data_IF_364237325997
#
_entry.id   IF_364237325997
#
_cell.length_a   1.000
_cell.length_b   1.000
_cell.length_c   1.000
_cell.angle_alpha   90.00
_cell.angle_beta   90.00
_cell.angle_gamma   90.00
#
_symmetry.space_group_name_H-M   'P 1'
#
loop_
_entity.id
_entity.type
_entity.pdbx_description
1 polymer ?
#
# COMPACT_ATOMS: atom_id res chain seq x y z
N UNK A 1 45.09 38.89 -8.85
CA UNK A 1 45.10 38.60 -8.49
C UNK A 1 43.48 38.22 -7.61
N UNK A 2 43.31 37.09 -7.43
CA UNK A 2 41.91 36.25 -7.56
C UNK A 2 41.60 36.01 -6.04
N UNK A 3 40.53 36.61 -4.99
CA UNK A 3 39.91 36.84 -4.52
C UNK A 3 38.57 35.10 -4.50
N UNK A 4 38.84 34.32 -4.07
CA UNK A 4 38.00 32.87 -3.53
C UNK A 4 37.12 33.58 -2.71
N UNK A 5 35.66 33.49 -2.87
CA UNK A 5 34.74 33.11 -1.78
C UNK A 5 34.08 31.84 -1.42
N UNK A 6 34.59 31.50 -0.61
CA UNK A 6 34.04 29.66 -0.30
C UNK A 6 32.68 30.20 0.21
N UNK A 7 31.50 29.73 -0.59
CA UNK A 7 30.88 29.65 0.70
C UNK A 7 30.23 28.29 1.39
N UNK A 8 29.76 28.08 2.85
CA UNK A 8 29.50 26.98 3.91
C UNK A 8 28.21 26.27 3.20
N UNK A 9 28.42 25.13 2.92
CA UNK A 9 26.89 24.40 2.76
C UNK A 9 26.45 24.44 4.50
N UNK A 10 25.35 24.27 3.95
CA UNK A 10 23.92 24.42 5.01
C UNK A 10 23.99 23.03 5.99
N UNK A 11 24.78 23.01 7.04
CA UNK A 11 24.68 21.83 7.85
C UNK A 11 23.01 21.59 8.45
N UNK A 12 22.35 21.15 8.17
CA UNK A 12 21.10 20.30 8.95
C UNK A 12 21.46 19.97 10.08
N UNK A 13 21.43 20.36 11.32
CA UNK A 13 21.86 20.62 12.62
C UNK A 13 20.94 19.47 13.27
N UNK A 14 20.86 18.09 13.39
CA UNK A 14 19.83 17.22 13.84
C UNK A 14 20.19 17.43 15.32
N UNK A 15 19.00 17.65 16.06
CA UNK A 15 19.36 17.99 17.76
C UNK A 15 19.77 16.52 18.51
N UNK A 16 21.43 16.70 19.38
CA UNK A 16 21.61 15.73 20.06
C UNK A 16 20.55 15.22 21.03
N UNK A 17 20.71 13.85 20.78
CA UNK A 17 20.21 13.33 22.08
C UNK A 17 20.77 13.42 23.51
N UNK A 18 20.05 14.47 24.13
CA UNK A 18 20.89 14.27 26.03
C UNK A 18 20.16 13.25 26.49
N UNK A 19 21.38 12.54 27.04
CA UNK A 19 21.41 11.23 27.85
C UNK A 19 20.13 11.59 29.03
N UNK A 20 18.72 11.19 28.89
CA UNK A 20 18.24 11.39 30.60
C UNK A 20 19.43 10.57 31.78
N UNK A 21 19.55 11.16 32.43
CA UNK A 21 20.02 11.43 33.81
C UNK A 21 18.95 10.70 34.70
N UNK A 22 19.40 9.08 35.19
CA UNK A 22 18.78 8.05 35.95
C UNK A 22 17.89 9.09 37.09
N UNK A 23 16.96 9.05 37.55
CA UNK A 23 16.33 9.72 38.99
C UNK A 23 17.23 9.05 40.17
N UNK A 24 17.39 8.93 41.00
CA UNK A 24 17.90 8.35 42.27
C UNK A 24 16.74 7.75 43.28
N UNK A 25 16.89 6.29 43.54
CA UNK A 25 15.65 5.91 44.55
C UNK A 25 15.40 6.89 45.63
N UNK A 26 14.46 7.38 45.54
CA UNK A 26 13.54 7.73 46.67
C UNK A 26 12.28 6.97 46.58
N UNK A 27 12.09 6.02 47.43
CA UNK A 27 10.85 5.50 47.81
C UNK A 27 10.16 6.50 48.78
N UNK A 28 9.07 7.30 48.24
CA UNK A 28 8.10 8.04 48.39
C UNK A 28 6.73 7.27 49.20
N UNK A 29 6.15 7.03 50.55
CA UNK A 29 5.28 6.44 50.91
C UNK A 29 4.14 6.50 49.80
N UNK A 30 3.99 7.21 49.31
CA UNK A 30 2.88 7.57 47.88
C UNK A 30 2.71 6.04 47.09
N UNK A 31 4.02 5.63 46.85
CA UNK A 31 3.96 4.55 45.65
C UNK A 31 3.15 3.18 45.91
N UNK A 32 3.60 2.95 47.41
CA UNK A 32 2.91 1.78 48.08
C UNK A 32 1.63 1.82 48.20
N UNK A 33 0.86 2.76 48.59
CA UNK A 33 -0.60 2.72 48.94
C UNK A 33 -1.06 3.05 47.76
N UNK A 34 -0.91 3.55 46.11
CA UNK A 34 -1.02 3.71 45.27
C UNK A 34 -1.35 1.87 44.54
N UNK A 35 0.09 1.43 45.28
CA UNK A 35 0.27 -0.24 44.76
C UNK A 35 -1.43 -1.11 45.21
N UNK A 36 -1.49 -0.79 46.80
CA UNK A 36 -2.17 -1.62 47.82
C UNK A 36 -3.55 -0.64 47.04
N UNK A 37 -3.90 0.06 46.93
CA UNK A 37 -5.39 0.71 46.16
C UNK A 37 -5.89 -0.18 45.03
N UNK A 38 -4.68 -0.05 44.05
CA UNK A 38 -4.73 -1.21 42.91
C UNK A 38 -5.16 -2.46 43.49
N UNK A 39 -4.43 -3.35 44.28
CA UNK A 39 -4.71 -4.55 44.64
C UNK A 39 -6.36 -4.69 45.31
N UNK A 40 -6.63 -3.96 46.24
CA UNK A 40 -7.87 -4.29 46.93
C UNK A 40 -9.11 -3.39 46.26
N UNK A 41 -8.87 -2.63 45.39
CA UNK A 41 -9.84 -1.74 44.43
C UNK A 41 -10.63 -2.84 43.17
N UNK A 42 -9.52 -3.80 42.67
CA UNK A 42 -9.71 -4.35 41.77
C UNK A 42 -9.80 -3.31 40.49
N UNK A 43 -9.00 -2.26 40.52
CA UNK A 43 -9.31 -1.78 38.76
C UNK A 43 -8.24 -2.37 38.77
N UNK A 44 -8.75 -3.00 37.46
CA UNK A 44 -8.01 -3.32 36.04
C UNK A 44 -7.78 -2.06 34.86
N UNK A 45 -6.74 -1.98 34.99
CA UNK A 45 -6.00 -0.61 34.06
C UNK A 45 -6.64 -1.04 32.69
N UNK A 46 -8.02 -0.65 32.33
CA UNK A 46 -8.63 -0.31 31.01
C UNK A 46 -7.61 0.04 30.04
N UNK A 47 -7.52 -0.39 29.39
CA UNK A 47 -6.12 0.19 27.82
C UNK A 47 -7.03 1.05 27.29
N UNK A 48 -6.57 2.33 27.30
CA UNK A 48 -7.39 3.48 26.31
C UNK A 48 -7.76 2.78 25.24
N UNK A 49 -7.71 1.78 24.66
CA UNK A 49 -8.74 0.87 23.63
C UNK A 49 -9.87 0.47 24.16
N UNK A 50 -9.90 -0.21 25.05
CA UNK A 50 -10.88 -0.79 25.81
C UNK A 50 -12.07 0.24 26.37
N UNK A 51 -11.49 1.40 26.87
CA UNK A 51 -12.34 2.42 26.97
C UNK A 51 -12.79 2.95 25.91
N UNK A 52 -12.34 3.34 24.58
CA UNK A 52 -12.74 4.02 23.65
C UNK A 52 -13.86 3.04 22.99
N UNK A 53 -13.29 1.32 23.00
CA UNK A 53 -14.37 0.62 22.57
C UNK A 53 -15.52 0.57 23.09
N UNK A 54 -15.71 0.34 24.22
CA UNK A 54 -16.86 0.74 25.47
C UNK A 54 -17.78 2.02 24.97
N UNK A 55 -17.07 3.16 24.87
CA UNK A 55 -17.84 4.35 24.89
C UNK A 55 -18.10 4.45 22.89
N UNK A 56 -17.49 3.70 22.06
CA UNK A 56 -18.12 3.59 20.64
C UNK A 56 -19.53 2.94 21.16
N UNK A 57 -19.41 1.61 21.75
CA UNK A 57 -20.43 0.68 21.78
C UNK A 57 -21.80 1.34 22.34
N UNK A 58 -21.67 2.18 23.31
CA UNK A 58 -22.75 2.76 24.59
C UNK A 58 -23.51 3.98 23.21
N UNK A 59 -23.11 4.14 22.71
CA UNK A 59 -24.32 4.81 21.66
C UNK A 59 -24.73 5.82 21.52
N UNK A 60 -25.12 6.26 22.88
CA UNK A 60 -26.19 7.12 22.98
C UNK A 60 -25.78 8.19 23.92
N UNK A 61 -24.96 8.53 23.91
CA UNK A 61 -24.28 9.98 25.15
C UNK A 61 -23.40 10.69 24.32
N UNK A 62 -23.16 11.98 24.02
CA UNK A 62 -22.29 12.89 24.32
C UNK A 62 -20.65 12.86 23.79
N UNK A 63 -20.66 11.70 22.94
CA UNK A 63 -19.10 11.14 22.71
C UNK A 63 -18.56 12.10 21.22
N UNK A 64 -19.87 13.11 20.63
CA UNK A 64 -19.08 14.41 19.76
C UNK A 64 -19.00 13.41 18.48
N UNK A 65 -19.33 12.15 18.03
CA UNK A 65 -18.91 11.50 16.58
C UNK A 65 -20.09 10.97 15.93
N UNK A 66 -20.49 11.21 14.76
CA UNK A 66 -21.72 10.98 14.01
C UNK A 66 -21.46 9.38 14.02
N UNK A 67 -22.39 8.92 13.84
CA UNK A 67 -22.80 7.48 13.55
C UNK A 67 -21.90 7.26 12.72
N UNK A 68 -21.62 7.64 11.43
CA UNK A 68 -20.21 7.14 10.54
C UNK A 68 -18.96 6.87 10.80
N UNK A 69 -18.73 7.91 11.81
CA UNK A 69 -17.26 7.87 12.18
C UNK A 69 -17.01 7.04 13.41
N UNK A 70 -18.19 6.51 14.08
CA UNK A 70 -18.14 5.47 15.19
C UNK A 70 -18.00 4.28 14.46
N UNK A 71 -18.72 3.71 13.32
CA UNK A 71 -18.51 3.00 12.34
C UNK A 71 -17.31 2.72 11.93
N UNK A 72 -16.26 3.64 11.29
CA UNK A 72 -15.06 3.71 10.92
C UNK A 72 -14.03 3.38 12.20
N UNK A 73 -14.18 4.10 13.35
CA UNK A 73 -13.49 3.82 14.02
C UNK A 73 -13.36 2.67 14.79
N UNK A 74 -15.01 1.94 14.96
CA UNK A 74 -14.91 0.20 15.38
C UNK A 74 -14.09 -0.46 14.38
N UNK A 75 -14.54 -0.17 12.83
CA UNK A 75 -13.59 -0.78 12.02
C UNK A 75 -12.12 -1.04 12.20
N UNK A 76 -11.72 0.38 12.31
CA UNK A 76 -10.14 0.59 12.54
C UNK A 76 -9.50 -0.15 14.01
N UNK A 77 -10.51 -0.18 15.05
CA UNK A 77 -10.64 -1.20 15.67
C UNK A 77 -9.66 -2.21 15.86
N UNK A 78 -11.20 -2.76 15.17
CA UNK A 78 -11.29 -4.20 14.44
C UNK A 78 -10.07 -4.98 13.99
N UNK A 79 -9.54 -3.95 13.07
CA UNK A 79 -8.34 -4.41 11.96
C UNK A 79 -7.25 -5.21 12.50
N UNK A 80 -6.74 -4.95 14.41
CA UNK A 80 -5.85 -5.40 14.28
C UNK A 80 -6.06 -7.35 14.92
N UNK A 81 -7.39 -7.48 15.01
CA UNK A 81 -7.73 -8.44 15.06
C UNK A 81 -7.64 -9.28 14.00
N UNK A 82 -7.93 -9.15 12.98
CA UNK A 82 -8.19 -9.41 11.27
C UNK A 82 -6.66 -10.06 10.56
N UNK A 83 -6.95 -11.35 10.04
CA UNK A 83 -6.04 -11.82 9.05
C UNK A 83 -6.12 -11.53 7.93
N UNK A 84 -5.16 -12.32 7.34
CA UNK A 84 -5.12 -11.96 5.55
C UNK A 84 -6.24 -13.07 5.11
N UNK A 85 -6.69 -14.27 5.81
CA UNK A 85 -7.74 -14.91 5.60
C UNK A 85 -8.90 -14.47 5.60
N UNK A 86 -9.48 -13.56 6.69
CA UNK A 86 -10.55 -13.14 7.01
C UNK A 86 -10.67 -12.05 5.80
N UNK A 87 -9.88 -11.55 5.06
CA UNK A 87 -9.72 -10.20 4.34
C UNK A 87 -9.66 -10.48 2.69
N UNK A 88 -9.13 -11.81 2.10
CA UNK A 88 -8.54 -12.44 0.55
C UNK A 88 -9.19 -12.57 0.02
N UNK A 89 -9.56 -12.27 -1.25
CA UNK A 89 -10.32 -12.82 -2.68
C UNK A 89 -9.91 -14.56 -2.41
N UNK A 90 -11.04 -14.97 -2.97
CA UNK A 90 -10.41 -16.79 -2.69
C UNK A 90 -9.99 -16.74 -4.30
N UNK A 91 -9.35 -18.02 -4.19
CA UNK A 91 -8.63 -18.35 -5.66
C UNK A 91 -9.50 -18.73 -6.51
N UNK A 92 -11.00 -18.68 -6.51
CA UNK A 92 -11.28 -18.83 -7.82
C UNK A 92 -11.93 -17.68 -8.24
N UNK A 93 -11.97 -16.97 -7.30
CA UNK A 93 -12.62 -15.39 -7.74
C UNK A 93 -11.15 -14.17 -8.28
N UNK A 94 -10.03 -14.90 -8.11
CA UNK A 94 -9.24 -14.28 -9.15
C UNK A 94 -8.85 -14.34 -10.53
N UNK A 95 -8.71 -13.22 -10.75
CA UNK A 95 -8.91 -12.55 -12.02
C UNK A 95 -7.11 -12.55 -12.86
N UNK A 96 -6.65 -13.45 -13.29
CA UNK A 96 -5.30 -13.23 -13.63
C UNK A 96 -4.88 -13.67 -15.08
N UNK A 97 -4.03 -13.71 -15.86
CA UNK A 97 -3.55 -13.77 -17.40
C UNK A 97 -2.07 -14.32 -17.21
N UNK A 98 -1.94 -14.96 -18.15
CA UNK A 98 -0.67 -15.49 -18.67
C UNK A 98 0.26 -14.60 -19.23
N UNK A 99 1.81 -14.78 -18.76
CA UNK A 99 2.82 -14.04 -19.20
C UNK A 99 2.89 -13.83 -20.78
N UNK A 100 2.16 -14.75 -21.57
CA UNK A 100 2.20 -14.64 -22.62
C UNK A 100 0.96 -14.12 -23.75
N UNK A 101 0.50 -13.59 -22.75
CA UNK A 101 -0.85 -12.92 -23.46
C UNK A 101 -0.74 -11.94 -24.30
N UNK A 102 -1.41 -12.03 -25.67
CA UNK A 102 -1.31 -10.50 -26.06
C UNK A 102 -1.44 -9.09 -25.75
N UNK A 103 -0.88 -8.12 -26.08
CA UNK A 103 -1.62 -6.60 -25.63
C UNK A 103 -3.00 -6.36 -25.56
N UNK A 104 -3.74 -6.65 -26.74
CA UNK A 104 -4.61 -6.31 -27.37
C UNK A 104 -5.45 -7.55 -26.17
N UNK A 105 -5.59 -8.84 -26.01
CA UNK A 105 -6.07 -9.44 -25.22
C UNK A 105 -6.12 -8.82 -24.06
N UNK A 106 -4.88 -8.51 -23.50
CA UNK A 106 -4.64 -7.61 -21.65
C UNK A 106 -6.03 -6.52 -22.02
N UNK A 107 -5.84 -5.85 -23.14
CA UNK A 107 -6.69 -4.56 -22.87
C UNK A 107 -7.79 -5.07 -22.47
N UNK A 108 -8.50 -6.33 -23.05
CA UNK A 108 -9.82 -6.98 -23.06
C UNK A 108 -10.19 -7.13 -21.73
N UNK A 109 -8.82 -8.15 -21.24
CA UNK A 109 -8.64 -8.57 -19.56
C UNK A 109 -9.55 -7.37 -18.81
N UNK A 110 -8.34 -6.24 -19.10
CA UNK A 110 -8.89 -4.79 -18.15
C UNK A 110 -10.07 -4.68 -18.33
N UNK A 111 -10.56 -4.47 -19.17
CA UNK A 111 -11.90 -3.41 -19.12
C UNK A 111 -12.71 -4.80 -19.06
N UNK A 112 -13.01 -6.43 -19.52
CA UNK A 112 -14.33 -6.69 -18.39
C UNK A 112 -13.92 -7.12 -17.04
N UNK A 113 -12.61 -7.17 -16.60
CA UNK A 113 -12.56 -7.42 -15.30
C UNK A 113 -12.76 -6.07 -14.13
N UNK A 114 -12.82 -5.36 -15.18
CA UNK A 114 -12.90 -3.74 -14.01
C UNK A 114 -11.49 -3.62 -12.88
N UNK A 115 -10.86 -3.99 -13.20
CA UNK A 115 -9.51 -3.98 -12.30
C UNK A 115 -8.18 -2.84 -12.85
N UNK A 116 -7.51 -2.29 -11.55
CA UNK A 116 -6.72 -1.93 -12.07
C UNK A 116 -5.26 -2.59 -12.04
N UNK A 117 -5.31 -3.66 -11.44
CA UNK A 117 -4.28 -4.66 -11.31
C UNK A 117 -4.72 -6.16 -11.61
N UNK A 118 -3.92 -6.94 -12.51
CA UNK A 118 -3.91 -8.50 -12.49
C UNK A 118 -2.86 -9.13 -12.11
N UNK A 119 -3.00 -10.16 -11.54
CA UNK A 119 -1.91 -11.27 -11.39
C UNK A 119 -1.47 -11.87 -12.84
N UNK A 120 -0.18 -12.30 -12.77
CA UNK A 120 0.41 -12.09 -13.91
C UNK A 120 1.14 -13.69 -13.61
N UNK A 121 0.68 -14.76 -14.31
CA UNK A 121 0.94 -16.59 -13.88
C UNK A 121 2.00 -16.55 -15.52
N UNK A 122 2.65 -17.88 -15.37
CA UNK A 122 2.97 -18.59 -16.10
C UNK A 122 2.85 -20.08 -16.72
N UNK A 123 2.39 -21.21 -16.05
CA UNK A 123 1.78 -22.09 -16.68
C UNK A 123 0.37 -22.42 -15.63
N UNK A 124 0.66 -22.06 -14.50
CA UNK A 124 -0.20 -22.12 -13.51
C UNK A 124 -1.03 -20.63 -12.62
N UNK A 125 -1.75 -20.49 -11.80
CA UNK A 125 -1.40 -19.61 -10.41
C UNK A 125 -0.50 -20.07 -9.41
N UNK A 126 -0.09 -20.97 -9.31
CA UNK A 126 0.98 -21.49 -8.49
C UNK A 126 2.29 -20.71 -8.84
N UNK A 127 2.19 -20.80 -9.70
CA UNK A 127 3.87 -19.64 -10.55
C UNK A 127 3.24 -18.41 -10.86
N UNK A 128 2.22 -18.00 -9.94
CA UNK A 128 1.93 -16.19 -10.09
C UNK A 128 3.16 -15.51 -9.53
N UNK A 129 4.03 -14.73 -10.73
CA UNK A 129 5.71 -14.28 -10.71
C UNK A 129 5.61 -13.21 -10.24
N UNK A 130 4.39 -12.32 -10.68
CA UNK A 130 3.89 -10.90 -10.68
C UNK A 130 3.01 -10.25 -11.01
N UNK A 131 2.47 -8.84 -11.34
CA UNK A 131 1.38 -7.96 -11.03
C UNK A 131 1.56 -7.09 -12.78
N UNK A 132 0.54 -7.02 -13.07
CA UNK A 132 0.54 -6.06 -14.69
C UNK A 132 -0.61 -4.90 -14.00
N UNK A 133 -0.26 -3.45 -14.22
CA UNK A 133 -1.25 -2.06 -13.76
C UNK A 133 -2.03 -1.35 -15.20
N UNK A 134 -2.79 -1.69 -14.90
CA UNK A 134 -3.16 -1.16 -16.15
C UNK A 134 -2.75 0.49 -16.62
N UNK A 135 -2.11 1.31 -16.05
CA UNK A 135 -1.48 2.40 -16.18
C UNK A 135 0.26 2.49 -17.09
N UNK A 136 0.80 1.14 -16.52
CA UNK A 136 2.05 0.83 -17.22
C UNK A 136 1.00 0.39 -18.74
N UNK A 137 0.85 -0.50 -19.12
CA UNK A 137 -0.10 -0.75 -19.93
C UNK A 137 -0.09 0.64 -21.58
N UNK A 138 -0.65 1.36 -20.25
CA UNK A 138 -1.37 2.78 -21.17
C UNK A 138 0.20 3.58 -21.66
N UNK A 139 1.07 3.66 -20.15
CA UNK A 139 2.10 4.35 -20.61
C UNK A 139 2.99 3.90 -21.59
N UNK A 140 3.18 1.69 -21.48
CA UNK A 140 4.10 1.86 -22.63
C UNK A 140 3.24 2.01 -24.21
N UNK A 141 1.92 1.99 -24.43
CA UNK A 141 1.29 1.65 -25.40
C UNK A 141 2.05 3.69 -26.23
N UNK A 142 1.51 4.44 -25.23
CA UNK A 142 1.93 5.75 -25.44
C UNK A 142 2.93 6.26 -25.79
N UNK A 143 4.48 5.48 -25.35
CA UNK A 143 5.36 5.50 -25.47
C UNK A 143 5.92 5.57 -26.83
N UNK A 144 5.50 4.09 -27.21
CA UNK A 144 5.31 3.74 -28.29
C UNK A 144 4.44 4.43 -29.25
N UNK A 145 3.64 4.77 -29.47
CA UNK A 145 2.54 5.48 -30.28
C UNK A 145 3.64 6.88 -30.31
N UNK A 146 4.26 7.42 -29.11
CA UNK A 146 4.60 9.24 -29.40
C UNK A 146 6.13 8.39 -30.44
N UNK A 147 6.77 7.65 -29.75
CA UNK A 147 7.92 7.52 -30.92
C UNK A 147 7.69 6.87 -32.59
N UNK A 148 6.97 6.27 -32.80
CA UNK A 148 6.25 6.33 -34.13
C UNK A 148 6.31 7.48 -34.78
N UNK A 149 5.07 8.11 -34.06
CA UNK A 149 4.60 9.41 -34.43
C UNK A 149 6.36 10.23 -34.74
N UNK A 150 7.01 10.42 -34.26
CA UNK A 150 8.33 11.20 -33.80
C UNK A 150 8.93 10.80 -34.87
N UNK A 151 9.18 9.60 -35.38
CA UNK A 151 9.89 8.97 -36.86
C UNK A 151 8.97 9.03 -38.18
N UNK A 152 7.70 9.75 -38.00
CA UNK A 152 6.89 9.82 -39.49
C UNK A 152 7.03 11.32 -39.75
N UNK A 153 7.95 11.88 -39.63
CA UNK A 153 8.33 13.39 -40.22
C UNK A 153 7.89 13.36 -41.46
N UNK A 154 7.51 12.74 -42.31
CA UNK A 154 7.45 12.82 -43.90
C UNK A 154 5.71 13.31 -43.93
N UNK A 155 4.43 13.13 -42.84
CA UNK A 155 3.20 13.31 -43.34
C UNK A 155 2.96 14.41 -42.84
N UNK A 156 2.25 14.96 -43.67
CA UNK A 156 1.65 16.12 -43.93
C UNK A 156 0.66 16.87 -43.07
N UNK A 157 0.28 16.02 -42.51
CA UNK A 157 -1.04 16.48 -41.41
C UNK A 157 -0.21 15.52 -39.60
N UNK A 158 0.00 16.33 -38.47
CA UNK A 158 0.70 15.94 -37.18
C UNK A 158 -0.41 14.58 -37.15
N UNK A 159 -0.31 13.76 -36.35
CA UNK A 159 -0.78 12.85 -35.32
C UNK A 159 -1.82 13.52 -34.32
N UNK A 160 -2.90 13.39 -34.01
CA UNK A 160 -3.55 14.06 -33.02
C UNK A 160 -2.80 13.31 -31.82
N UNK A 161 -2.82 14.53 -30.60
CA UNK A 161 -1.69 14.37 -29.59
C UNK A 161 -0.65 14.16 -29.77
N UNK A 162 0.34 13.81 -30.97
CA UNK A 162 1.45 13.62 -31.34
C UNK A 162 1.73 11.74 -30.95
N UNK A 163 0.52 11.36 -31.29
CA UNK A 163 0.45 10.07 -31.21
C UNK A 163 -0.14 8.99 -32.40
N UNK A 164 0.83 7.84 -32.45
CA UNK A 164 0.29 6.69 -33.60
C UNK A 164 -0.15 5.79 -33.22
N UNK A 165 -1.46 5.46 -32.77
CA UNK A 165 -1.59 4.47 -32.17
C UNK A 165 -2.00 3.49 -33.41
N UNK A 166 -1.65 3.36 -34.11
CA UNK A 166 -1.42 2.08 -35.58
C UNK A 166 -0.03 1.71 -35.77
N UNK A 167 0.54 2.13 -34.99
CA UNK A 167 2.26 1.69 -34.78
C UNK A 167 2.52 0.91 -33.42
N UNK A 168 1.22 0.97 -32.38
CA UNK A 168 1.18 -0.46 -31.35
C UNK A 168 0.97 -1.29 -32.29
N UNK A 169 2.10 -2.59 -31.81
CA UNK A 169 1.87 -4.01 -31.81
C UNK A 169 0.65 -4.91 -30.77
N UNK A 170 -0.57 -4.40 -31.37
CA UNK A 170 -1.43 -4.83 -30.40
C UNK A 170 -1.42 -7.03 -29.98
N UNK A 171 -0.36 -7.41 -31.28
CA UNK A 171 0.23 -8.79 -30.96
C UNK A 171 1.12 -9.14 -29.96
N UNK A 172 1.79 -8.09 -29.41
CA UNK A 172 2.86 -8.37 -28.72
C UNK A 172 2.60 -9.02 -27.60
N UNK A 173 3.50 -9.62 -27.39
CA UNK A 173 3.03 -10.88 -25.45
C UNK A 173 3.53 -9.84 -24.41
N UNK A 174 2.53 -9.72 -23.44
CA UNK A 174 2.99 -9.15 -21.93
C UNK A 174 4.59 -9.10 -21.58
N UNK A 175 5.15 -10.79 -22.00
CA UNK A 175 5.94 -11.07 -21.43
C UNK A 175 7.64 -10.45 -22.26
N UNK A 176 6.75 -9.54 -22.92
CA UNK A 176 8.14 -8.79 -23.89
C UNK A 176 8.14 -7.32 -23.81
N UNK A 177 7.22 -6.84 -22.97
CA UNK A 177 7.37 -5.64 -22.66
C UNK A 177 7.94 -4.99 -21.30
N UNK A 178 8.22 -5.35 -20.48
CA UNK A 178 9.01 -5.32 -20.04
C UNK A 178 8.09 -4.51 -18.37
N UNK A 179 6.75 -4.88 -18.57
CA UNK A 179 5.73 -3.73 -17.88
C UNK A 179 5.62 -4.75 -16.66
N UNK A 180 5.73 -6.13 -16.57
CA UNK A 180 5.33 -6.93 -15.53
C UNK A 180 6.26 -6.47 -13.99
N UNK A 181 5.38 -6.53 -13.21
CA UNK A 181 6.16 -6.04 -11.72
C UNK A 181 5.78 -6.82 -10.49
N UNK A 182 7.03 -6.54 -9.41
CA UNK A 182 6.82 -7.62 -8.59
C UNK A 182 5.83 -7.72 -7.87
N UNK A 183 5.28 -8.64 -6.94
CA UNK A 183 4.31 -8.91 -6.53
C UNK A 183 4.32 -9.21 -4.67
N UNK A 184 4.12 -9.00 -3.70
CA UNK A 184 3.81 -9.72 -2.69
C UNK A 184 3.47 -11.01 -2.22
N UNK A 185 4.08 -11.65 -1.14
CA UNK A 185 3.61 -12.68 -0.74
C UNK A 185 3.22 -12.66 0.64
N UNK A 186 2.21 -13.11 1.53
CA UNK A 186 1.68 -13.50 2.60
C UNK A 186 0.98 -15.04 2.80
N UNK A 187 1.57 -15.12 4.13
CA UNK A 187 0.82 -16.10 4.69
C UNK A 187 -0.71 -15.95 5.64
N UNK A 188 -1.70 -16.90 5.49
CA UNK A 188 -3.23 -16.19 4.97
C UNK A 188 -3.40 -15.85 6.72
N UNK A 189 -2.36 -16.59 7.79
CA UNK A 189 -2.63 -16.43 9.34
C UNK A 189 -1.52 -14.91 9.45
N UNK A 190 -0.89 -14.28 8.89
CA UNK A 190 -0.36 -12.94 8.82
C UNK A 190 -1.67 -11.76 9.32
N UNK A 191 -1.50 -11.15 10.06
CA UNK A 191 -2.03 -9.94 10.82
C UNK A 191 -2.05 -8.95 9.61
N UNK A 192 -3.65 -8.32 9.30
CA UNK A 192 -3.79 -7.33 8.32
C UNK A 192 -3.33 -6.25 8.45
N UNK A 193 -2.72 -5.65 9.39
CA UNK A 193 -1.92 -4.82 9.58
C UNK A 193 -0.49 -4.50 9.34
N UNK A 194 -0.03 -5.67 9.49
CA UNK A 194 1.33 -5.83 8.99
C UNK A 194 1.51 -5.76 7.23
N UNK A 195 0.53 -6.87 7.17
CA UNK A 195 0.40 -6.79 5.67
C UNK A 195 0.19 -5.32 4.99
N UNK A 196 -0.34 -4.63 5.50
CA UNK A 196 -0.56 -3.20 5.67
C UNK A 196 0.62 -2.09 5.07
N UNK A 197 1.39 -2.35 6.36
CA UNK A 197 2.74 -1.90 6.82
C UNK A 197 3.97 -1.97 5.44
N UNK A 198 3.93 -3.50 5.29
CA UNK A 198 4.24 -3.79 3.99
C UNK A 198 4.29 -3.60 3.04
N UNK A 199 3.12 -3.16 2.03
CA UNK A 199 2.27 -2.91 1.17
C UNK A 199 2.97 -1.02 1.32
N UNK A 200 2.77 -0.58 2.36
CA UNK A 200 3.13 1.17 2.74
C UNK A 200 4.68 1.18 2.41
N UNK A 201 5.87 0.65 2.77
CA UNK A 201 6.80 0.92 2.46
C UNK A 201 7.45 -0.17 1.49
N UNK A 202 6.99 -0.80 1.06
CA UNK A 202 7.57 -1.61 -0.85
C UNK A 202 6.79 -0.48 -1.12
N UNK A 203 5.47 -0.19 -1.32
CA UNK A 203 4.58 0.74 -2.42
C UNK A 203 4.14 -0.58 -3.20
N UNK A 204 3.73 -1.38 -3.10
CA UNK A 204 3.11 -2.83 -3.86
C UNK A 204 1.95 -3.10 -3.08
N UNK A 205 1.16 -2.49 -3.86
CA UNK A 205 -0.33 -2.90 -3.47
C UNK A 205 -1.24 -3.65 -3.65
N UNK A 206 -0.87 -5.58 -4.28
CA UNK A 206 -0.95 -6.45 -4.61
C UNK A 206 0.17 -7.62 -3.86
N UNK A 207 -0.91 -8.61 -3.31
CA UNK A 207 -0.28 -9.69 -2.58
C UNK A 207 -0.89 -10.86 -3.15
N UNK A 208 -0.06 -11.62 -3.15
CA UNK A 208 -0.79 -13.33 -3.31
C UNK A 208 -0.56 -14.25 -1.91
N UNK A 209 -1.57 -14.76 -1.57
CA UNK A 209 -2.03 -15.92 -0.23
C UNK A 209 -1.10 -16.92 -0.18
N UNK A 210 -0.28 -17.26 0.13
CA UNK A 210 0.23 -18.25 -0.22
C UNK A 210 0.61 -19.55 1.16
#
# INVERSE_FOLDING_TARGET
>A
DPTHSNEPGTAYNLPALVPRSAPAAGETAEGWLARALRTVFGWKASTIRADLKDVLEDGAGETGFSPTERIMLKNILGLRERRIVDVMVPRADIIAVQRDITLGELMKVFESAAHSRLVVYDDTLDDAGGMVHIRDLVAFMTERAAASAKANTRRKRPFPAGLDLKAVDLSMPLATTKIVREILYAPPSMPVLDLLAKMQTTRIHLALVV
#
